data_IF_788217929589
#
_entry.id   IF_788217929589
#
_cell.length_a   1.000
_cell.length_b   1.000
_cell.length_c   1.000
_cell.angle_alpha   90.00
_cell.angle_beta   90.00
_cell.angle_gamma   90.00
#
_symmetry.space_group_name_H-M   'P 1'
#
loop_
_entity.id
_entity.type
_entity.pdbx_description
1 polymer ?
#
# COMPACT_ATOMS: atom_id res chain seq x y z
N UNK A 1 32.43 -45.00 -22.15
CA UNK A 1 32.79 -44.11 -20.80
C UNK A 1 31.37 -42.92 -21.21
N UNK A 2 29.97 -43.71 -21.25
CA UNK A 2 28.49 -42.86 -20.78
C UNK A 2 28.32 -41.56 -20.12
N UNK A 3 27.75 -40.53 -20.50
CA UNK A 3 27.55 -39.17 -20.18
C UNK A 3 26.22 -39.47 -20.69
N UNK A 4 25.37 -40.09 -20.57
CA UNK A 4 23.57 -39.47 -20.90
C UNK A 4 23.39 -38.29 -19.61
N UNK A 5 23.32 -37.35 -20.41
CA UNK A 5 22.68 -35.76 -19.28
C UNK A 5 21.41 -36.16 -19.34
N UNK A 6 20.49 -36.83 -18.84
CA UNK A 6 19.05 -36.85 -18.62
C UNK A 6 18.46 -35.24 -18.20
N UNK A 7 17.88 -34.72 -19.18
CA UNK A 7 17.42 -33.31 -18.62
C UNK A 7 15.94 -34.03 -18.63
N UNK A 8 15.71 -33.66 -17.17
CA UNK A 8 14.33 -33.76 -16.79
C UNK A 8 13.24 -32.81 -17.30
N UNK A 9 11.50 -33.25 -17.71
CA UNK A 9 11.04 -32.51 -18.23
C UNK A 9 10.00 -31.31 -17.08
N UNK A 10 10.55 -30.12 -17.77
CA UNK A 10 9.83 -29.03 -16.93
C UNK A 10 8.71 -29.32 -17.06
N UNK A 11 7.63 -30.11 -15.97
CA UNK A 11 5.99 -30.75 -15.98
C UNK A 11 6.09 -29.05 -15.89
N UNK A 12 4.89 -28.35 -17.02
CA UNK A 12 4.56 -27.17 -16.70
C UNK A 12 2.95 -27.68 -16.18
N UNK A 13 3.27 -27.34 -14.92
CA UNK A 13 1.99 -27.76 -13.67
C UNK A 13 0.65 -26.75 -14.40
N UNK A 14 -0.18 -26.96 -14.74
CA UNK A 14 -1.16 -26.61 -14.94
C UNK A 14 -2.04 -26.14 -14.01
N UNK A 15 -2.27 -24.75 -13.24
CA UNK A 15 -2.98 -24.24 -12.07
C UNK A 15 -4.54 -25.33 -12.30
N UNK A 16 -4.54 -25.46 -10.93
CA UNK A 16 -5.50 -26.27 -10.60
C UNK A 16 -6.86 -25.53 -10.94
N UNK A 17 -8.21 -25.66 -11.09
CA UNK A 17 -9.36 -24.64 -10.97
C UNK A 17 -9.47 -23.93 -9.62
N UNK A 18 -8.70 -23.89 -8.54
CA UNK A 18 -8.33 -23.52 -7.36
C UNK A 18 -7.98 -22.45 -7.28
N UNK A 19 -6.45 -22.78 -8.18
CA UNK A 19 -5.83 -21.90 -8.04
C UNK A 19 -5.86 -20.70 -9.71
N UNK A 20 -6.59 -21.10 -10.28
CA UNK A 20 -7.32 -20.60 -11.33
C UNK A 20 -7.99 -19.24 -11.02
N UNK A 21 -9.46 -19.53 -10.14
CA UNK A 21 -9.73 -18.83 -9.09
C UNK A 21 -9.35 -17.88 -8.50
N UNK A 22 -8.44 -18.11 -7.43
CA UNK A 22 -7.54 -17.44 -6.98
C UNK A 22 -6.48 -16.52 -7.45
N UNK A 23 -6.88 -16.68 -8.72
CA UNK A 23 -5.51 -15.77 -9.44
C UNK A 23 -6.74 -14.69 -10.09
N UNK A 24 -7.78 -15.19 -10.61
CA UNK A 24 -9.06 -14.77 -11.53
C UNK A 24 -9.59 -13.42 -10.07
N UNK A 25 -9.85 -13.91 -8.84
CA UNK A 25 -10.06 -13.00 -7.56
C UNK A 25 -8.81 -11.89 -7.20
N UNK A 26 -7.91 -11.43 -7.92
CA UNK A 26 -6.68 -11.22 -7.94
C UNK A 26 -6.99 -9.44 -8.35
N UNK A 27 -6.99 -8.34 -8.14
CA UNK A 27 -6.88 -7.30 -8.32
C UNK A 27 -5.13 -6.61 -8.55
N UNK A 28 -5.33 -6.31 -9.79
CA UNK A 28 -3.92 -5.52 -10.18
C UNK A 28 -4.33 -4.05 -9.88
N UNK A 29 -3.14 -3.26 -9.51
CA UNK A 29 -3.06 -2.10 -10.16
C UNK A 29 -2.79 -1.94 -11.51
N UNK A 30 -3.47 -0.35 -12.15
CA UNK A 30 -3.14 0.15 -13.19
C UNK A 30 -1.42 0.12 -13.70
N UNK A 31 -1.32 0.10 -15.23
CA UNK A 31 -0.44 0.22 -15.81
C UNK A 31 0.56 2.01 -14.98
N UNK A 32 1.85 1.84 -14.86
CA UNK A 32 2.46 3.32 -14.58
C UNK A 32 2.25 3.86 -15.77
N UNK A 33 2.01 5.37 -16.36
CA UNK A 33 2.45 6.25 -17.54
C UNK A 33 3.50 5.89 -17.78
N UNK A 34 3.51 5.55 -19.12
CA UNK A 34 5.02 5.60 -19.92
C UNK A 34 6.09 6.65 -19.78
N UNK A 35 5.55 7.86 -19.74
CA UNK A 35 6.02 9.27 -19.35
C UNK A 35 6.60 9.26 -18.25
N UNK A 36 6.62 8.64 -16.75
CA UNK A 36 6.91 8.51 -15.76
C UNK A 36 7.86 7.33 -15.43
N UNK A 37 9.04 8.26 -14.85
CA UNK A 37 10.29 6.84 -14.69
C UNK A 37 10.19 7.02 -13.01
N UNK A 38 10.45 6.05 -12.35
CA UNK A 38 10.35 6.28 -11.05
C UNK A 38 9.35 5.09 -10.44
N UNK A 39 9.87 4.72 -8.92
CA UNK A 39 9.10 3.77 -8.51
C UNK A 39 7.73 4.51 -8.23
N UNK A 40 6.87 4.62 -9.46
CA UNK A 40 5.61 4.79 -9.62
C UNK A 40 4.63 3.84 -8.08
N UNK A 41 3.80 4.43 -7.22
CA UNK A 41 3.41 3.82 -5.93
C UNK A 41 1.77 4.13 -6.41
N UNK A 42 0.92 2.78 -6.29
CA UNK A 42 -1.04 2.95 -6.49
C UNK A 42 -1.31 3.28 -4.94
N UNK A 43 -1.93 4.11 -4.61
CA UNK A 43 -2.67 4.38 -3.58
C UNK A 43 -3.35 5.48 -3.18
N UNK A 44 -3.48 6.10 -1.70
CA UNK A 44 -4.13 6.91 -1.36
C UNK A 44 -3.55 8.06 -0.51
N UNK A 45 -3.68 9.00 -0.97
CA UNK A 45 -3.49 10.50 -0.39
C UNK A 45 -3.78 10.40 1.17
N UNK A 46 -2.82 11.29 2.04
CA UNK A 46 -3.44 11.44 3.63
C UNK A 46 -4.06 12.40 3.52
N UNK A 47 -5.85 12.90 3.73
CA UNK A 47 -5.66 14.21 4.23
C UNK A 47 -4.87 14.37 5.65
N UNK A 48 -4.16 15.52 5.77
CA UNK A 48 -3.71 15.87 6.95
C UNK A 48 -4.35 16.45 8.26
N UNK A 49 -5.46 17.21 7.51
CA UNK A 49 -6.90 17.20 8.56
C UNK A 49 -7.59 16.11 9.46
N UNK A 50 -7.96 15.97 8.48
CA UNK A 50 -8.82 14.04 8.75
C UNK A 50 -7.32 13.51 9.67
N UNK A 51 -6.57 12.81 8.90
CA UNK A 51 -5.49 12.42 9.81
C UNK A 51 -4.90 13.30 11.20
N UNK A 52 -5.05 14.17 11.29
CA UNK A 52 -4.88 14.56 12.19
C UNK A 52 -5.82 14.98 13.50
N UNK A 53 -6.90 14.84 13.07
CA UNK A 53 -8.50 14.30 14.27
C UNK A 53 -7.85 13.27 14.25
N UNK A 54 -7.92 12.19 13.36
CA UNK A 54 -7.50 10.67 14.64
C UNK A 54 -6.63 10.77 15.29
N UNK A 55 -5.17 11.16 15.23
CA UNK A 55 -4.09 11.17 15.81
C UNK A 55 -4.39 12.62 17.09
N UNK A 56 -5.42 13.04 17.04
CA UNK A 56 -6.06 13.59 18.28
C UNK A 56 -7.19 12.80 19.48
N UNK A 57 -7.84 11.67 18.93
CA UNK A 57 -8.47 10.87 19.54
C UNK A 57 -7.86 9.98 20.27
N UNK A 58 -6.60 9.70 19.94
CA UNK A 58 -5.73 8.90 20.23
C UNK A 58 -4.91 9.68 21.87
N UNK A 59 -4.00 10.53 21.62
CA UNK A 59 -3.34 11.38 22.37
C UNK A 59 -3.63 13.00 22.70
N UNK A 60 -5.26 13.04 22.43
CA UNK A 60 -6.01 14.13 22.81
C UNK A 60 -4.70 15.44 22.51
N UNK A 61 -5.02 16.61 22.85
CA UNK A 61 -4.42 17.63 22.61
C UNK A 61 -3.05 17.77 22.67
N UNK A 62 -1.91 17.15 23.33
CA UNK A 62 -0.85 16.75 23.90
C UNK A 62 -0.33 17.68 22.30
N UNK A 63 0.84 18.30 22.35
CA UNK A 63 2.05 18.67 21.32
C UNK A 63 2.57 17.44 20.75
N UNK A 64 2.06 17.13 19.75
CA UNK A 64 3.09 15.86 19.20
C UNK A 64 3.99 16.46 17.60
N UNK A 65 5.50 15.68 17.75
CA UNK A 65 6.19 16.30 16.52
C UNK A 65 5.44 15.43 15.26
N UNK A 66 5.94 15.55 14.13
CA UNK A 66 5.64 14.79 12.79
C UNK A 66 5.82 13.32 13.20
N UNK A 67 6.67 12.47 13.71
CA UNK A 67 7.18 10.94 13.72
C UNK A 67 5.83 10.84 14.77
N UNK A 68 5.71 11.11 15.77
CA UNK A 68 5.10 10.86 16.61
C UNK A 68 3.68 10.89 16.52
N UNK A 69 3.26 11.83 15.76
CA UNK A 69 1.89 11.93 14.58
C UNK A 69 1.73 10.82 13.94
N UNK A 70 2.90 10.42 12.92
CA UNK A 70 3.13 9.46 11.90
C UNK A 70 2.62 7.87 12.31
N UNK A 71 3.34 7.54 13.60
CA UNK A 71 3.51 6.40 14.43
C UNK A 71 1.98 6.13 14.69
N UNK A 72 1.39 7.07 15.00
CA UNK A 72 -0.16 6.76 16.15
C UNK A 72 -1.16 6.56 14.88
N UNK A 73 -1.14 7.80 13.59
CA UNK A 73 -2.16 7.19 12.52
C UNK A 73 -1.78 6.30 12.04
N UNK A 74 -0.19 5.80 11.84
CA UNK A 74 -0.06 4.24 10.97
C UNK A 74 -0.44 3.31 12.14
N UNK A 75 -0.24 3.38 13.16
CA UNK A 75 -0.86 2.26 14.39
C UNK A 75 -2.30 2.43 14.53
N UNK A 76 -2.69 3.58 14.10
CA UNK A 76 -4.36 3.52 14.30
C UNK A 76 -4.60 2.85 12.74
N UNK A 77 -4.22 3.62 12.00
CA UNK A 77 -4.76 2.69 10.45
C UNK A 77 -4.61 0.66 10.20
N UNK A 78 -3.47 0.25 10.91
CA UNK A 78 -3.30 -1.16 10.83
C UNK A 78 -4.07 -1.91 11.96
N UNK A 79 -4.22 -0.97 12.96
CA UNK A 79 -5.29 -1.86 14.00
C UNK A 79 -6.39 -2.09 13.60
N UNK A 80 -7.43 -1.34 12.60
CA UNK A 80 -8.45 -1.22 11.69
C UNK A 80 -7.81 -2.23 10.49
N UNK A 81 -7.13 -2.30 10.24
CA UNK A 81 -6.64 -3.20 8.55
C UNK A 81 -5.51 -3.88 8.66
N UNK A 82 -5.60 -5.07 8.93
CA UNK A 82 -4.57 -6.40 9.90
C UNK A 82 -3.74 -6.21 8.29
N UNK A 83 -2.39 -5.95 8.66
CA UNK A 83 -1.40 -5.60 7.34
C UNK A 83 -1.48 -7.41 6.89
N UNK A 84 -0.96 -7.90 5.97
CA UNK A 84 -0.29 -9.32 5.68
C UNK A 84 0.82 -9.50 5.32
N UNK A 85 1.73 -10.64 5.56
CA UNK A 85 3.03 -10.40 5.60
C UNK A 85 3.02 -10.60 3.77
N UNK A 86 3.45 -10.15 2.56
CA UNK A 86 4.06 -10.49 1.20
C UNK A 86 3.55 -9.17 0.89
N UNK A 87 3.40 -9.17 -0.82
CA UNK A 87 2.98 -8.85 -1.82
C UNK A 87 1.81 -7.55 -1.90
N UNK A 88 0.47 -7.88 -1.23
CA UNK A 88 -0.76 -7.22 -0.94
C UNK A 88 -0.68 -6.09 0.39
N UNK A 89 0.70 -6.36 1.39
CA UNK A 89 0.98 -5.38 2.04
C UNK A 89 0.43 -3.81 1.58
N UNK A 90 0.45 -3.31 2.78
CA UNK A 90 -0.09 -1.55 2.43
C UNK A 90 1.23 -1.04 3.55
N UNK A 91 2.00 0.16 3.00
CA UNK A 91 2.61 0.83 3.76
C UNK A 91 2.70 2.27 3.75
N UNK A 92 2.73 2.66 4.74
CA UNK A 92 2.90 4.59 4.74
C UNK A 92 4.29 5.20 4.13
N UNK A 93 3.60 5.73 2.84
CA UNK A 93 5.65 6.37 2.53
C UNK A 93 5.18 8.01 2.19
N UNK A 94 6.09 9.20 2.46
CA UNK A 94 6.07 10.33 1.96
C UNK A 94 6.39 9.90 0.29
N UNK A 95 5.48 11.12 -0.13
CA UNK A 95 5.22 11.55 -1.61
C UNK A 95 6.73 11.99 -1.70
N UNK A 96 7.39 11.82 -3.30
CA UNK A 96 8.56 11.92 -4.07
C UNK A 96 8.42 13.19 -4.72
N UNK A 97 7.25 13.81 -5.46
CA UNK A 97 7.19 14.61 -6.00
C UNK A 97 6.90 15.82 -5.14
N UNK A 98 7.25 15.92 -3.58
CA UNK A 98 6.72 16.86 -2.97
C UNK A 98 8.00 17.75 -2.49
N UNK A 99 7.87 18.90 -2.22
CA UNK A 99 9.88 19.26 -2.09
C UNK A 99 10.05 19.38 -0.69
N UNK A 100 11.10 18.81 0.16
CA UNK A 100 11.58 18.89 1.11
C UNK A 100 10.90 19.71 2.55
N UNK A 101 10.84 21.01 1.75
CA UNK A 101 9.78 22.35 2.34
C UNK A 101 8.77 22.75 2.74
N UNK A 102 8.31 21.58 1.78
CA UNK A 102 6.58 21.83 1.91
C UNK A 102 6.45 20.43 2.93
N UNK A 103 7.45 19.83 3.39
CA UNK A 103 7.14 18.56 4.60
C UNK A 103 7.52 19.18 5.55
N UNK A 104 7.68 20.52 5.60
CA UNK A 104 8.16 21.15 7.03
C UNK A 104 7.18 21.29 7.72
N UNK A 105 7.68 21.42 9.26
CA UNK A 105 6.09 21.12 10.60
C UNK A 105 5.88 19.80 10.87
N UNK A 106 4.92 20.14 11.16
CA UNK A 106 3.88 18.90 12.37
C UNK A 106 3.05 17.86 11.27
N UNK A 107 2.94 18.75 10.28
CA UNK A 107 1.57 18.40 9.33
C UNK A 107 2.00 16.63 8.44
N UNK A 108 0.41 15.96 8.82
CA UNK A 108 0.84 14.67 7.80
C UNK A 108 0.48 15.29 6.60
N UNK A 109 1.05 16.14 5.79
CA UNK A 109 0.92 16.28 4.63
C UNK A 109 2.01 15.66 3.56
N UNK A 110 1.67 15.23 2.55
CA UNK A 110 2.79 14.62 1.75
C UNK A 110 2.58 12.94 2.03
N UNK A 111 2.14 12.19 2.69
CA UNK A 111 2.15 11.16 3.50
C UNK A 111 0.70 10.58 2.27
N UNK A 112 1.18 9.13 2.13
CA UNK A 112 0.63 8.23 0.87
C UNK A 112 0.57 6.83 1.45
N UNK A 113 -0.40 6.14 1.33
CA UNK A 113 -0.83 4.71 1.60
C UNK A 113 -0.59 3.93 0.63
N UNK A 114 0.73 3.38 0.28
CA UNK A 114 0.59 2.51 -0.58
C UNK A 114 0.18 1.30 -1.07
N UNK A 115 -0.50 1.01 -2.05
CA UNK A 115 -1.39 -0.45 -2.07
C UNK A 115 -0.66 -1.37 -3.19
N UNK A 116 0.55 -0.85 -3.98
CA UNK A 116 0.82 -1.27 -5.07
C UNK A 116 2.15 -0.56 -5.43
N UNK A 117 3.05 -1.20 -6.09
CA UNK A 117 4.28 -0.54 -6.40
C UNK A 117 4.76 -1.36 -8.01
N UNK A 118 5.58 -0.70 -8.51
CA UNK A 118 6.08 -1.33 -9.38
C UNK A 118 6.78 -3.08 -9.55
N UNK A 119 6.78 -3.28 -8.11
CA UNK A 119 7.80 -4.69 -7.82
C UNK A 119 6.43 -5.23 -7.23
N UNK A 120 5.32 -5.03 -6.74
CA UNK A 120 3.91 -5.68 -6.46
C UNK A 120 2.97 -4.94 -6.80
N UNK A 121 2.17 -5.13 -8.37
CA UNK A 121 1.27 -4.56 -8.25
C UNK A 121 0.00 -5.48 -8.01
N UNK A 122 0.05 -6.49 -7.27
CA UNK A 122 -0.98 -7.26 -6.68
C UNK A 122 -2.13 -5.91 -5.70
N UNK A 123 -2.92 -5.62 -5.16
CA UNK A 123 -3.87 -4.42 -4.64
C UNK A 123 -4.47 -5.85 -3.88
N UNK A 124 -4.37 -5.20 -2.21
CA UNK A 124 -4.94 -5.76 -1.33
C UNK A 124 -6.31 -6.61 -1.15
N UNK A 125 -6.97 -7.09 -0.84
CA UNK A 125 -8.37 -7.43 -0.83
C UNK A 125 -9.73 -6.64 -0.68
N UNK A 126 -10.50 -6.39 -1.64
CA UNK A 126 -11.64 -5.04 -1.75
C UNK A 126 -12.21 -5.01 -0.18
N UNK A 127 -12.49 -5.94 0.45
CA UNK A 127 -12.71 -5.48 1.75
C UNK A 127 -11.49 -4.73 2.79
N UNK A 128 -10.53 -4.94 2.76
CA UNK A 128 -9.21 -4.43 3.53
C UNK A 128 -9.63 -2.61 2.71
N UNK A 129 -9.21 -2.37 1.06
CA UNK A 129 -9.54 -1.33 0.68
C UNK A 129 -10.78 -0.50 1.49
N UNK A 130 -11.70 -1.13 1.50
CA UNK A 130 -13.02 -0.80 1.89
C UNK A 130 -12.91 -0.07 3.44
N UNK A 131 -12.41 -0.76 3.87
CA UNK A 131 -11.79 -0.57 5.50
C UNK A 131 -10.81 0.65 5.41
N UNK A 132 -9.77 0.66 4.75
CA UNK A 132 -9.08 2.07 4.34
C UNK A 132 -9.51 2.99 4.64
N UNK A 133 -10.46 3.08 3.01
CA UNK A 133 -11.44 4.48 2.67
C UNK A 133 -12.36 4.58 3.89
N UNK A 134 -13.13 3.73 4.65
CA UNK A 134 -13.82 4.20 5.87
C UNK A 134 -12.73 4.85 7.22
N UNK A 135 -11.57 4.21 7.12
CA UNK A 135 -10.79 4.91 8.21
C UNK A 135 -10.64 6.29 7.99
N UNK A 136 -9.74 6.34 6.18
CA UNK A 136 -9.49 7.78 5.67
C UNK A 136 -10.71 8.38 5.34
N UNK A 137 -11.90 7.86 5.66
CA UNK A 137 -13.10 8.82 5.28
C UNK A 137 -13.04 9.20 4.10
N UNK A 138 -12.83 8.64 2.92
CA UNK A 138 -12.84 9.09 1.32
C UNK A 138 -13.38 7.49 0.29
N UNK A 139 -13.89 8.53 -0.75
CA UNK A 139 -14.66 7.82 -1.31
C UNK A 139 -13.99 7.66 -2.76
N UNK A 140 -12.50 8.27 -2.93
CA UNK A 140 -11.70 8.58 -4.06
C UNK A 140 -11.22 6.77 -4.91
N UNK A 141 -10.94 6.60 -5.45
CA UNK A 141 -10.28 5.80 -6.07
C UNK A 141 -8.41 6.47 -5.40
N UNK A 142 -7.71 5.23 -5.45
CA UNK A 142 -6.53 4.84 -5.16
C UNK A 142 -5.65 5.88 -6.94
N UNK A 143 -4.93 6.86 -6.21
CA UNK A 143 -4.14 7.05 -7.50
C UNK A 143 -2.50 6.63 -7.79
#
# INVERSE_FOLDING_TARGET
>A
MSTDEKSAPALLQVPCKCQVRALEGRQVAPDPPANMKGNIAYGYKVDPTHANKIVRKVVGNRKSDRTEKTCVFWATVRSVIPLKLGSEDMHLEVRRDLDPSELRGTSLLGYFIVLATRHSRLLPSKSRIDRLKKVLRTNAEPE
#
